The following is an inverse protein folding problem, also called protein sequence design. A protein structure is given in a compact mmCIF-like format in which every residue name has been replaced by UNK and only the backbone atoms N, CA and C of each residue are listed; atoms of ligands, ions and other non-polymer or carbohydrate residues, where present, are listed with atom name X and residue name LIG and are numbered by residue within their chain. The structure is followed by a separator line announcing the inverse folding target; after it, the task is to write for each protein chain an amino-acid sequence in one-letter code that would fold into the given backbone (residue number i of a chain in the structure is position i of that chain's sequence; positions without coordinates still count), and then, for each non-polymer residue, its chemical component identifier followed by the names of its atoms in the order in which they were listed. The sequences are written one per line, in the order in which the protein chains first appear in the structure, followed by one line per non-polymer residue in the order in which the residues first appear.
data_IF_942531810995
#
_entry.id   IF_942531810995
#
_cell.length_a   1.000
_cell.length_b   1.000
_cell.length_c   1.000
_cell.angle_alpha   90.00
_cell.angle_beta   90.00
_cell.angle_gamma   90.00
#
_symmetry.space_group_name_H-M   'P 1'
#
loop_
_entity.id
_entity.type
_entity.pdbx_description
1 polymer ?
#
# COMPACT_ATOMS: atom_id res chain seq x y z
N UNK A 1 24.24 12.61 4.82
CA UNK A 1 24.46 12.21 3.88
C UNK A 1 22.82 11.48 3.30
N UNK A 2 22.00 11.94 2.55
CA UNK A 2 21.08 11.60 2.42
C UNK A 2 21.51 10.32 1.23
N UNK A 3 20.88 8.96 1.48
CA UNK A 3 21.53 7.63 0.39
C UNK A 3 20.39 7.90 -0.33
N UNK A 4 20.82 8.34 -1.30
CA UNK A 4 19.50 8.60 -2.89
C UNK A 4 19.04 7.24 -3.32
N UNK A 5 18.46 6.61 -2.93
CA UNK A 5 17.87 5.22 -3.53
C UNK A 5 17.28 5.26 -5.04
N UNK A 6 18.25 4.90 -5.83
CA UNK A 6 18.24 4.77 -7.60
C UNK A 6 18.30 3.84 -7.90
N UNK A 7 17.85 3.55 -9.33
CA UNK A 7 17.97 2.84 -10.12
C UNK A 7 19.01 2.41 -10.60
N UNK A 8 20.07 0.90 -10.21
CA UNK A 8 21.79 0.71 -10.51
C UNK A 8 21.69 0.94 -12.15
N UNK A 9 20.87 0.96 -12.80
CA UNK A 9 20.82 0.58 -14.59
C UNK A 9 20.78 1.83 -15.37
N UNK A 10 19.58 2.81 -14.46
CA UNK A 10 19.68 4.23 -15.62
C UNK A 10 19.62 4.99 -14.70
N UNK A 11 19.54 5.15 -13.17
CA UNK A 11 19.97 6.08 -12.23
C UNK A 11 18.76 6.94 -11.88
N UNK A 12 17.37 6.23 -12.16
CA UNK A 12 16.38 6.73 -12.27
C UNK A 12 15.76 6.96 -10.77
N UNK A 13 14.56 7.19 -10.17
CA UNK A 13 14.10 6.96 -9.04
C UNK A 13 13.50 5.86 -9.69
N UNK A 14 13.02 5.23 -7.98
CA UNK A 14 12.52 4.10 -7.94
C UNK A 14 11.42 4.37 -6.94
N UNK A 15 10.42 3.65 -7.22
CA UNK A 15 9.12 3.22 -6.18
C UNK A 15 9.38 2.13 -5.37
N UNK A 16 8.75 2.13 -4.05
CA UNK A 16 8.52 0.86 -3.39
C UNK A 16 7.01 0.97 -3.15
N UNK A 17 6.98 -0.65 -3.50
CA UNK A 17 5.62 -0.85 -3.32
C UNK A 17 5.30 -1.98 -2.43
N UNK A 18 4.14 -2.25 -1.82
CA UNK A 18 3.37 -3.44 -0.99
C UNK A 18 1.98 -3.77 -1.86
N UNK A 19 1.77 -5.02 -1.64
CA UNK A 19 0.59 -5.09 -1.66
C UNK A 19 -0.14 -5.40 0.06
N UNK A 20 -1.37 -4.23 -0.29
CA UNK A 20 -1.95 -4.52 1.20
C UNK A 20 -3.72 -4.86 1.16
N UNK A 21 -3.79 -6.03 1.69
CA UNK A 21 -5.20 -6.40 1.74
C UNK A 21 -5.88 -5.40 3.24
N UNK A 22 -6.81 -4.93 2.38
CA UNK A 22 -7.61 -4.14 3.37
C UNK A 22 -9.09 -4.39 3.85
N UNK A 23 -9.45 -4.91 4.81
CA UNK A 23 -11.16 -4.87 5.20
C UNK A 23 -11.66 -3.84 5.53
N UNK A 24 -12.60 -3.42 5.23
CA UNK A 24 -13.71 -1.87 5.28
C UNK A 24 -14.75 -2.23 6.51
N UNK A 25 -15.33 -2.03 7.31
CA UNK A 25 -16.44 -2.39 8.18
C UNK A 25 -16.85 -1.20 8.33
N UNK A 26 -17.91 -1.06 8.24
CA UNK A 26 -19.27 -0.10 8.55
C UNK A 26 -19.72 -0.78 8.99
N UNK A 27 -20.29 0.68 10.45
CA UNK A 27 -21.61 0.41 11.61
C UNK A 27 -22.46 0.77 10.86
N UNK A 28 -23.95 0.21 11.13
CA UNK A 28 -25.02 0.23 10.41
C UNK A 28 -26.08 0.75 11.90
N UNK A 29 -26.69 2.09 11.50
CA UNK A 29 -27.76 2.38 12.54
C UNK A 29 -29.17 1.71 12.59
N UNK A 30 -29.82 2.04 13.69
CA UNK A 30 -31.21 1.54 13.45
C UNK A 30 -31.94 2.00 12.57
N UNK A 31 -31.61 3.19 11.81
CA UNK A 31 -32.30 3.01 10.72
C UNK A 31 -31.47 2.94 9.31
N UNK A 32 -30.76 1.79 9.25
CA UNK A 32 -30.08 1.77 8.53
C UNK A 32 -29.08 2.14 7.53
N UNK A 33 -29.16 3.34 7.85
CA UNK A 33 -27.54 4.30 7.62
C UNK A 33 -26.28 3.80 7.77
N UNK A 34 -25.24 3.80 7.12
CA UNK A 34 -24.09 3.77 7.44
C UNK A 34 -23.50 5.19 8.17
N UNK A 35 -22.92 4.87 9.54
CA UNK A 35 -22.36 5.73 10.13
C UNK A 35 -20.96 5.67 10.40
N UNK A 36 -20.14 5.41 10.44
CA UNK A 36 -19.15 4.77 10.79
C UNK A 36 -18.09 4.05 9.98
N UNK A 37 -17.07 4.06 9.66
CA UNK A 37 -15.86 3.34 8.39
C UNK A 37 -15.03 2.98 9.19
N UNK A 38 -14.45 1.94 9.56
CA UNK A 38 -13.18 1.29 10.13
C UNK A 38 -12.26 0.40 9.30
N UNK A 39 -10.87 0.95 8.28
CA UNK A 39 -10.31 0.49 7.75
C UNK A 39 -9.41 -0.45 8.86
N UNK A 40 -9.24 -1.95 8.52
CA UNK A 40 -8.39 -2.59 8.92
C UNK A 40 -7.51 -3.01 8.25
N UNK A 41 -6.14 -3.25 8.13
CA UNK A 41 -5.18 -4.22 7.78
C UNK A 41 -5.44 -5.55 7.75
N UNK A 42 -5.92 -6.37 7.09
CA UNK A 42 -5.87 -7.81 7.25
C UNK A 42 -4.64 -8.22 7.18
N UNK A 43 -4.64 -9.32 8.39
CA UNK A 43 -3.39 -10.01 8.59
C UNK A 43 -2.75 -10.52 7.20
N UNK A 44 -1.86 -10.17 6.80
CA UNK A 44 -1.00 -10.41 5.73
C UNK A 44 -0.19 -11.52 6.02
N UNK A 45 -0.90 -12.73 5.52
CA UNK A 45 0.34 -13.88 5.65
C UNK A 45 1.66 -13.86 4.42
N UNK A 46 1.11 -13.16 3.09
CA UNK A 46 2.06 -13.60 2.03
C UNK A 46 2.10 -11.82 1.74
N UNK A 47 2.63 -10.74 2.18
CA UNK A 47 2.71 -9.60 2.21
C UNK A 47 3.62 -9.45 1.59
N UNK A 48 3.23 -8.75 0.31
CA UNK A 48 4.34 -8.93 -0.89
C UNK A 48 4.97 -7.72 -1.00
N UNK A 49 6.19 -7.34 -1.40
CA UNK A 49 6.72 -6.09 -1.34
C UNK A 49 7.79 -5.49 -2.33
N UNK A 50 8.00 -4.75 -2.73
CA UNK A 50 9.11 -4.66 -3.48
C UNK A 50 9.64 -3.48 -3.83
N UNK A 51 10.61 -3.09 -4.51
CA UNK A 51 11.16 -1.98 -5.24
C UNK A 51 11.22 -2.19 -7.10
N UNK A 52 10.76 -0.90 -7.42
CA UNK A 52 10.65 -0.84 -9.06
C UNK A 52 11.38 -0.05 -9.52
N UNK A 53 12.09 -0.12 -10.88
CA UNK A 53 12.64 1.50 -11.29
C UNK A 53 10.84 1.74 -11.70
N UNK A 54 11.14 3.79 -12.08
CA UNK A 54 10.26 4.20 -12.78
C UNK A 54 10.54 4.36 -14.25
N UNK A 55 10.96 3.56 -14.92
CA UNK A 55 11.68 4.04 -16.15
C UNK A 55 11.92 2.81 -16.84
N UNK A 56 13.06 1.50 -16.12
CA UNK A 56 13.11 0.58 -16.91
C UNK A 56 11.71 -0.88 -17.15
N UNK A 57 11.93 -0.80 -18.14
CA UNK A 57 10.73 -2.54 -18.49
C UNK A 57 11.57 -3.43 -17.91
#
# INVERSE_FOLDING_TARGET
MANKFTCPECGSAVNAWADLDATVIFKINNHGKLTKRVIKNTNQTDGRCGVECTKCD
#
